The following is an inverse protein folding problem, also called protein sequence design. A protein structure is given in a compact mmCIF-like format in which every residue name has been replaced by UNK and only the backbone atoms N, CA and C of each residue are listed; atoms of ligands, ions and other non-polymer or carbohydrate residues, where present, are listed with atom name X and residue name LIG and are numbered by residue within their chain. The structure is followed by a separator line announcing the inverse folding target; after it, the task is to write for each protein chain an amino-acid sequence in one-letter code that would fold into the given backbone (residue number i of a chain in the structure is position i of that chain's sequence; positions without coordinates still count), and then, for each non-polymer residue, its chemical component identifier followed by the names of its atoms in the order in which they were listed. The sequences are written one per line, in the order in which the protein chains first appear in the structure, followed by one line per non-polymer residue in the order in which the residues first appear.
data_IF_181397207698
#
_entry.id   IF_181397207698
#
_cell.length_a   1.000
_cell.length_b   1.000
_cell.length_c   1.000
_cell.angle_alpha   90.00
_cell.angle_beta   90.00
_cell.angle_gamma   90.00
#
_symmetry.space_group_name_H-M   'P 1'
#
loop_
_entity.id
_entity.type
_entity.pdbx_description
1 polymer ?
#
# COMPACT_ATOMS: atom_id res chain seq x y z
N UNK A 1 -14.54 -18.75 15.03
CA UNK A 1 -14.23 -18.60 15.84
C UNK A 1 -13.88 -19.10 17.39
N UNK A 2 -12.50 -18.92 17.70
CA UNK A 2 -12.61 -19.06 18.60
C UNK A 2 -12.23 -17.76 19.56
N UNK A 3 -12.73 -17.50 20.67
CA UNK A 3 -13.06 -16.08 21.22
C UNK A 3 -11.17 -15.80 21.44
N UNK A 4 -10.41 -16.35 21.50
CA UNK A 4 -8.82 -15.53 22.14
C UNK A 4 -8.21 -15.15 21.06
N UNK A 5 -8.53 -15.38 20.23
CA UNK A 5 -7.68 -14.26 18.61
C UNK A 5 -8.34 -13.61 18.33
N UNK A 6 -9.76 -12.83 18.31
CA UNK A 6 -10.18 -11.86 17.89
C UNK A 6 -10.07 -10.63 19.29
N UNK A 7 -9.48 -11.26 20.49
CA UNK A 7 -9.27 -10.62 21.51
C UNK A 7 -7.42 -9.55 21.43
N UNK A 8 -6.38 -10.52 19.88
CA UNK A 8 -5.10 -9.96 20.30
C UNK A 8 -5.58 -8.70 19.48
N UNK A 9 -6.12 -8.50 18.01
CA UNK A 9 -6.10 -7.86 17.46
C UNK A 9 -6.67 -6.36 17.75
N UNK A 10 -8.18 -6.70 18.58
CA UNK A 10 -8.72 -5.94 19.38
C UNK A 10 -7.87 -5.03 20.47
N UNK A 11 -7.09 -6.20 21.16
CA UNK A 11 -5.93 -5.45 22.31
C UNK A 11 -4.45 -4.74 21.34
N UNK A 12 -4.56 -5.44 20.33
CA UNK A 12 -3.51 -4.03 19.55
C UNK A 12 -3.77 -3.05 19.50
N UNK A 13 -5.39 -2.75 19.01
CA UNK A 13 -6.30 -1.66 18.77
C UNK A 13 -6.65 -0.41 19.70
N UNK A 14 -6.90 -1.19 20.68
CA UNK A 14 -7.08 -0.50 21.65
C UNK A 14 -6.30 0.26 22.43
N UNK A 15 -4.37 -0.27 22.19
CA UNK A 15 -3.57 0.35 22.60
C UNK A 15 -2.98 1.99 21.71
N UNK A 16 -4.25 1.80 20.25
CA UNK A 16 -3.63 2.96 19.35
C UNK A 16 -5.30 3.36 19.20
N UNK A 17 -6.29 3.71 20.27
CA UNK A 17 -7.66 3.85 20.08
C UNK A 17 -7.99 5.60 20.26
N UNK A 18 -6.57 6.20 20.75
CA UNK A 18 -6.19 7.82 21.58
C UNK A 18 -6.01 8.69 20.56
N UNK A 19 -5.94 8.46 19.24
CA UNK A 19 -4.51 9.61 18.23
C UNK A 19 -6.23 9.85 17.53
N UNK A 20 -6.12 11.53 18.06
CA UNK A 20 -7.28 12.30 17.55
C UNK A 20 -6.72 12.47 16.13
N UNK A 21 -7.56 12.82 14.82
CA UNK A 21 -6.83 12.90 13.45
C UNK A 21 -6.46 14.50 13.51
N UNK A 22 -5.42 14.98 13.34
CA UNK A 22 -5.00 16.69 12.66
C UNK A 22 -5.88 16.71 11.47
N UNK A 23 -6.08 18.14 11.06
CA UNK A 23 -7.05 18.92 10.48
C UNK A 23 -6.39 19.09 8.86
N UNK A 24 -5.46 18.77 8.97
CA UNK A 24 -4.47 18.88 7.68
C UNK A 24 -5.14 18.12 6.54
N UNK A 25 -5.64 17.05 6.53
CA UNK A 25 -6.60 16.09 5.15
C UNK A 25 -8.01 16.40 5.68
N UNK A 26 -8.23 18.33 5.84
CA UNK A 26 -9.19 19.13 5.25
C UNK A 26 -9.82 19.11 3.55
N UNK A 27 -10.97 19.14 3.20
CA UNK A 27 -11.61 18.81 1.98
C UNK A 27 -11.29 19.94 1.24
N UNK A 28 -9.63 19.64 0.58
CA UNK A 28 -8.91 20.39 -0.09
C UNK A 28 -8.31 19.80 -1.20
N UNK A 29 -9.69 18.41 -2.02
CA UNK A 29 -9.17 18.47 -3.28
C UNK A 29 -9.13 19.42 -4.01
N UNK A 30 -8.48 19.85 -4.85
CA UNK A 30 -8.93 21.14 -5.74
C UNK A 30 -9.53 20.01 -7.03
N UNK A 31 -10.51 20.18 -6.87
CA UNK A 31 -11.60 19.44 -7.89
C UNK A 31 -11.46 19.34 -9.08
N UNK A 32 -10.20 18.43 -9.96
CA UNK A 32 -9.54 18.07 -11.10
C UNK A 32 -10.84 18.30 -12.03
N UNK A 33 -11.56 19.15 -12.19
CA UNK A 33 -12.67 19.55 -12.96
C UNK A 33 -12.20 19.79 -14.93
N UNK A 34 -12.34 18.56 -15.37
CA UNK A 34 -12.12 18.63 -16.39
C UNK A 34 -13.38 17.89 -17.32
N UNK A 35 -14.69 18.60 -17.96
CA UNK A 35 -15.33 17.87 -19.15
C UNK A 35 -15.15 16.23 -19.45
N UNK A 36 -16.16 15.66 -19.23
CA UNK A 36 -15.21 14.49 -19.29
C UNK A 36 -16.22 13.56 -20.27
N UNK A 37 -15.24 14.25 -21.47
CA UNK A 37 -15.28 13.41 -23.06
C UNK A 37 -14.75 11.73 -22.33
N UNK A 38 -15.58 10.55 -23.52
CA UNK A 38 -14.83 9.47 -23.09
C UNK A 38 -13.19 9.58 -24.01
N UNK A 39 -13.30 10.13 -24.92
CA UNK A 39 -12.03 10.48 -25.66
C UNK A 39 -10.08 11.11 -24.86
N UNK A 40 -11.08 12.12 -24.07
CA UNK A 40 -9.68 12.78 -23.14
C UNK A 40 -9.50 11.73 -21.93
N UNK A 41 -10.69 10.88 -21.37
CA UNK A 41 -10.09 9.59 -20.51
C UNK A 41 -9.25 8.76 -21.11
N UNK A 42 -10.01 7.94 -22.05
CA UNK A 42 -8.93 7.49 -23.09
C UNK A 42 -7.53 7.37 -22.78
N UNK A 43 -6.76 8.60 -23.87
CA UNK A 43 -5.89 9.63 -23.77
C UNK A 43 -5.09 9.74 -22.31
N UNK A 44 -6.05 9.80 -21.19
CA UNK A 44 -5.08 9.90 -19.86
C UNK A 44 -4.72 8.24 -19.58
N UNK A 45 -5.87 7.54 -20.16
CA UNK A 45 -5.28 5.97 -19.18
C UNK A 45 -4.15 5.45 -20.48
N UNK A 46 -4.53 5.81 -21.63
CA UNK A 46 -2.89 5.15 -22.55
C UNK A 46 -1.81 6.09 -22.46
N UNK A 47 -1.66 7.15 -22.07
CA UNK A 47 -0.33 8.09 -21.84
C UNK A 47 0.08 8.14 -20.61
N UNK A 48 -0.87 7.46 -19.26
CA UNK A 48 -1.02 8.50 -17.83
C UNK A 48 0.17 7.39 -17.06
N UNK A 49 1.12 7.07 -17.47
CA UNK A 49 2.08 6.14 -16.54
C UNK A 49 2.99 7.23 -15.66
N UNK A 50 3.41 6.31 -14.44
CA UNK A 50 4.41 6.94 -13.49
C UNK A 50 5.58 6.58 -13.49
N UNK A 51 6.46 7.69 -13.21
CA UNK A 51 8.27 7.32 -12.90
C UNK A 51 8.01 6.99 -11.68
N UNK A 52 8.61 5.69 -11.93
CA UNK A 52 9.67 4.84 -10.62
C UNK A 52 9.71 6.05 -9.75
N UNK A 53 10.02 5.77 -8.58
CA UNK A 53 11.05 6.46 -7.20
C UNK A 53 11.59 5.51 -6.44
N UNK A 54 12.06 4.85 -7.28
CA UNK A 54 13.47 3.72 -7.20
C UNK A 54 14.84 4.06 -6.89
N UNK A 55 15.52 4.13 -5.96
CA UNK A 55 16.81 4.12 -5.64
C UNK A 55 17.57 2.82 -5.01
N UNK A 56 18.92 2.77 -4.79
CA UNK A 56 19.47 1.96 -3.52
C UNK A 56 19.93 2.70 -2.57
N UNK A 57 19.63 1.56 -1.28
CA UNK A 57 19.71 2.10 -0.01
C UNK A 57 18.28 2.53 0.39
N UNK A 58 16.91 2.43 -0.08
CA UNK A 58 15.62 2.25 0.12
C UNK A 58 15.28 1.19 1.58
N UNK A 59 14.90 2.01 2.55
CA UNK A 59 14.29 1.57 3.71
C UNK A 59 12.74 0.83 3.36
N UNK A 60 12.16 1.22 3.08
CA UNK A 60 10.50 0.79 2.28
C UNK A 60 10.91 1.02 0.59
N UNK A 61 10.41 0.02 0.26
CA UNK A 61 9.83 0.63 -1.77
C UNK A 61 7.80 -0.03 -1.35
N UNK A 62 7.72 0.55 -1.68
CA UNK A 62 5.76 0.82 -1.62
C UNK A 62 5.07 0.25 -2.99
N UNK A 63 4.94 -0.83 -3.01
CA UNK A 63 4.37 -1.41 -4.79
C UNK A 63 2.51 -1.43 -4.55
N UNK A 64 2.37 -0.58 -5.67
CA UNK A 64 0.79 -0.78 -6.07
C UNK A 64 0.59 -1.78 -7.11
N UNK A 65 -0.65 -1.78 -8.17
CA UNK A 65 -0.75 -2.79 -8.97
C UNK A 65 -0.80 -2.07 -10.40
N UNK A 66 -1.15 -0.99 -10.25
CA UNK A 66 -0.89 0.09 -11.55
C UNK A 66 -1.69 1.50 -11.24
N UNK A 67 -1.36 2.80 -11.71
CA UNK A 67 -1.99 3.71 -11.82
C UNK A 67 -3.60 3.79 -12.03
N UNK A 68 -3.86 4.29 -11.20
CA UNK A 68 -5.22 4.27 -11.25
C UNK A 68 -6.04 5.80 -12.16
N UNK A 69 -7.05 5.91 -12.84
CA UNK A 69 -7.37 7.26 -13.92
C UNK A 69 -6.48 8.36 -13.00
N UNK A 70 -6.99 8.88 -11.51
CA UNK A 70 -6.61 10.43 -10.93
C UNK A 70 -5.21 9.90 -11.13
N UNK A 71 -4.34 9.19 -10.82
CA UNK A 71 -2.96 8.82 -10.43
C UNK A 71 -2.30 9.14 -12.15
N UNK A 72 -2.89 8.88 -13.08
CA UNK A 72 -2.45 8.81 -14.11
C UNK A 72 -2.69 10.30 -14.75
N UNK A 73 -3.90 10.63 -14.30
CA UNK A 73 -4.45 12.23 -14.90
C UNK A 73 -3.55 12.68 -14.32
N UNK A 74 -2.87 13.14 -12.92
CA UNK A 74 -2.14 13.92 -11.93
C UNK A 74 -0.33 13.66 -12.42
N UNK A 75 -0.26 12.59 -12.53
CA UNK A 75 1.19 12.02 -12.94
C UNK A 75 1.43 11.50 -11.65
N UNK A 76 0.55 11.86 -10.51
CA UNK A 76 1.14 11.24 -9.32
C UNK A 76 0.67 10.36 -8.69
N UNK A 77 1.44 9.27 -7.70
CA UNK A 77 1.23 8.51 -7.07
C UNK A 77 0.17 8.68 -5.80
N UNK A 78 -1.41 8.07 -5.84
CA UNK A 78 -2.34 7.76 -5.11
C UNK A 78 -2.95 9.28 -4.78
N UNK A 79 -3.35 9.85 -6.33
CA UNK A 79 -4.03 11.13 -6.26
C UNK A 79 -5.37 10.83 -6.57
N UNK A 80 -5.94 9.31 -5.95
CA UNK A 80 -7.29 9.24 -5.90
C UNK A 80 -8.26 10.11 -5.01
N UNK A 81 -9.39 10.84 -4.94
CA UNK A 81 -9.95 11.28 -4.32
C UNK A 81 -10.02 10.43 -3.36
N UNK A 82 -10.04 10.49 -1.92
CA UNK A 82 -10.48 9.66 -0.81
C UNK A 82 -9.25 8.38 -0.70
N UNK A 83 -8.47 8.58 -1.47
CA UNK A 83 -7.14 7.75 -1.17
C UNK A 83 -6.41 7.44 0.23
N UNK A 84 -6.60 6.67 0.99
CA UNK A 84 -6.07 6.91 2.37
C UNK A 84 -4.57 6.63 2.09
N UNK A 85 -3.45 6.09 1.17
CA UNK A 85 -2.04 5.98 1.57
C UNK A 85 -1.63 7.16 2.37
N UNK A 86 -1.73 8.55 2.10
CA UNK A 86 -0.79 9.39 2.55
C UNK A 86 -1.25 10.38 4.24
N UNK A 87 -2.54 9.59 4.46
CA UNK A 87 -2.76 9.78 5.37
C UNK A 87 -2.64 9.09 6.42
N UNK A 88 -2.14 7.58 5.82
CA UNK A 88 -1.75 6.26 6.54
C UNK A 88 -0.13 6.50 7.01
N UNK A 89 0.53 7.01 5.87
CA UNK A 89 1.86 7.24 6.07
C UNK A 89 2.16 8.13 7.27
N UNK A 90 1.59 9.62 7.10
CA UNK A 90 1.73 10.60 8.40
C UNK A 90 1.33 10.26 9.83
N UNK A 91 0.06 9.58 9.88
CA UNK A 91 -0.50 9.35 11.10
C UNK A 91 0.31 7.90 11.85
N UNK A 92 1.33 7.23 10.88
CA UNK A 92 2.16 6.08 11.28
C UNK A 92 3.03 6.74 12.17
N UNK A 93 3.12 7.99 11.34
CA UNK A 93 4.74 8.51 11.65
C UNK A 93 5.98 7.78 10.76
N UNK A 94 5.70 7.47 9.41
CA UNK A 94 6.33 6.36 8.50
C UNK A 94 7.11 7.50 7.83
N UNK A 95 6.38 8.83 7.69
CA UNK A 95 6.75 10.41 7.39
C UNK A 95 7.08 11.61 8.26
N UNK A 96 7.54 12.01 8.71
CA UNK A 96 7.59 13.03 9.58
C UNK A 96 6.35 14.61 9.70
N UNK A 97 6.20 14.66 8.69
CA UNK A 97 5.12 15.79 8.23
C UNK A 97 4.16 15.66 7.13
N UNK A 98 3.23 16.49 7.46
CA UNK A 98 2.10 15.67 6.24
C UNK A 98 2.52 16.10 4.73
N UNK A 99 2.24 15.57 3.97
CA UNK A 99 2.41 16.09 2.49
C UNK A 99 1.21 14.99 1.50
N UNK A 100 0.58 15.44 0.46
CA UNK A 100 -0.02 15.36 -0.59
C UNK A 100 0.51 14.67 -2.11
N UNK A 101 -0.60 13.79 -2.59
CA UNK A 101 0.41 13.37 -4.09
C UNK A 101 1.18 14.27 -4.72
N UNK A 102 0.86 15.92 -4.56
CA UNK A 102 1.78 16.80 -5.60
C UNK A 102 2.93 16.58 -5.16
N UNK A 103 2.80 15.73 -4.47
CA UNK A 103 4.88 16.01 -2.96
C UNK A 103 5.04 14.68 -2.91
N UNK A 104 5.21 13.77 -3.57
CA UNK A 104 4.86 12.20 -3.74
C UNK A 104 6.21 11.73 -4.01
N UNK A 105 7.52 12.75 -5.01
CA UNK A 105 8.54 12.29 -4.52
C UNK A 105 9.16 12.78 -3.66
N UNK A 106 9.11 13.54 -3.04
CA UNK A 106 9.25 13.53 -1.38
C UNK A 106 10.06 12.55 -1.07
N UNK A 107 9.17 11.58 -0.92
CA UNK A 107 9.04 9.93 -0.09
C UNK A 107 10.34 9.42 -0.19
N UNK A 108 11.75 10.16 -1.22
CA UNK A 108 12.95 9.46 -1.39
C UNK A 108 13.67 10.11 -0.58
N UNK A 109 13.02 11.46 0.06
CA UNK A 109 13.95 11.89 1.03
C UNK A 109 13.86 11.19 2.45
N UNK A 110 12.95 10.69 2.74
CA UNK A 110 12.84 9.77 3.84
C UNK A 110 13.29 7.94 3.54
N UNK A 111 13.99 7.68 2.37
CA UNK A 111 14.30 6.77 1.94
C UNK A 111 12.90 5.81 1.33
N UNK A 112 11.76 5.98 1.36
CA UNK A 112 10.70 5.30 0.66
C UNK A 112 10.24 5.82 -0.73
N UNK A 113 10.45 4.58 -1.54
CA UNK A 113 10.53 4.26 -2.68
C UNK A 113 8.79 3.67 -3.15
N UNK A 114 8.26 4.38 -4.54
CA UNK A 114 6.71 3.94 -5.13
C UNK A 114 7.27 3.10 -6.55
N UNK A 115 6.88 2.41 -6.57
CA UNK A 115 6.25 1.48 -7.74
C UNK A 115 5.06 0.99 -8.07
N UNK A 116 4.50 0.13 -9.26
CA UNK A 116 3.64 -0.46 -9.35
C UNK A 116 3.95 -1.75 -9.86
N UNK A 117 3.23 -3.13 -10.36
CA UNK A 117 3.85 -3.96 -10.76
C UNK A 117 3.33 -3.98 -12.12
N UNK A 118 2.62 -3.38 -12.46
CA UNK A 118 1.97 -2.65 -14.37
C UNK A 118 2.09 -1.35 -14.37
N UNK A 119 2.65 -1.04 -15.51
CA UNK A 119 2.72 0.32 -15.51
C UNK A 119 1.90 1.35 -16.41
N UNK A 120 0.62 0.26 -17.36
CA UNK A 120 -0.49 0.59 -17.58
C UNK A 120 -1.50 1.21 -16.63
N UNK A 121 -2.37 2.27 -17.34
CA UNK A 121 -2.90 2.94 -16.44
C UNK A 121 -4.58 2.43 -16.42
N UNK A 122 -5.60 2.22 -15.33
CA UNK A 122 -6.43 1.27 -15.62
C UNK A 122 -7.57 2.03 -14.70
N UNK A 123 -8.70 1.93 -14.92
CA UNK A 123 -9.59 2.82 -13.94
C UNK A 123 -9.51 1.69 -13.00
N UNK A 124 -9.72 0.16 -12.70
CA UNK A 124 -9.38 -0.55 -11.96
C UNK A 124 -8.33 -2.18 -12.11
N UNK A 125 -8.31 -2.45 -10.91
CA UNK A 125 -7.13 -3.69 -11.47
C UNK A 125 -7.76 -4.90 -12.35
N UNK A 126 -9.26 -4.92 -12.60
CA UNK A 126 -10.20 -5.61 -13.43
C UNK A 126 -9.94 -5.66 -14.74
N UNK A 127 -9.18 -4.23 -15.51
CA UNK A 127 -8.97 -4.26 -16.63
C UNK A 127 -7.61 -4.75 -17.26
N UNK A 128 -6.73 -4.97 -15.99
CA UNK A 128 -5.00 -5.84 -16.30
C UNK A 128 -5.60 -7.52 -16.69
N UNK A 129 -4.85 -7.33 -17.97
CA UNK A 129 -4.73 -8.89 -18.48
C UNK A 129 -3.60 -9.35 -17.70
N UNK A 130 -4.00 -11.06 -17.62
CA UNK A 130 -2.93 -11.69 -16.64
C UNK A 130 -1.92 -11.85 -17.31
N UNK A 131 -0.84 -11.50 -18.69
CA UNK A 131 -0.01 -11.49 -19.35
C UNK A 131 0.68 -10.17 -18.63
N UNK A 132 -0.14 -8.77 -18.71
CA UNK A 132 0.52 -7.70 -18.58
C UNK A 132 1.18 -7.71 -17.01
N UNK A 133 -0.13 -8.73 -15.84
CA UNK A 133 0.29 -9.13 -14.39
C UNK A 133 1.42 -9.83 -14.22
N UNK A 134 1.34 -10.94 -15.11
CA UNK A 134 2.85 -12.09 -14.98
C UNK A 134 3.92 -11.23 -15.30
N UNK A 135 4.51 -10.09 -16.85
CA UNK A 135 5.34 -9.88 -17.20
C UNK A 135 5.54 -8.74 -16.15
N UNK A 136 4.86 -7.83 -15.56
CA UNK A 136 4.83 -6.89 -14.47
C UNK A 136 5.58 -7.15 -13.32
N UNK A 137 4.86 -8.31 -12.77
CA UNK A 137 6.05 -9.16 -11.47
C UNK A 137 7.29 -9.99 -11.66
N UNK A 138 7.55 -10.28 -12.93
CA UNK A 138 8.33 -10.14 -13.83
C UNK A 138 9.66 -9.20 -13.52
N UNK A 139 9.34 -8.38 -13.92
CA UNK A 139 9.51 -6.96 -14.15
C UNK A 139 10.02 -6.31 -12.70
N UNK A 140 9.01 -6.20 -11.44
CA UNK A 140 8.90 -5.75 -10.25
C UNK A 140 10.18 -6.54 -9.75
N UNK A 141 10.31 -8.05 -9.63
CA UNK A 141 11.09 -9.24 -9.44
C UNK A 141 12.52 -8.10 -9.55
N UNK A 142 12.93 -8.59 -10.53
CA UNK A 142 14.33 -7.95 -11.26
C UNK A 142 14.62 -6.68 -10.51
N UNK A 143 13.55 -5.02 -10.53
CA UNK A 143 13.37 -4.10 -9.74
C UNK A 143 14.17 -4.15 -8.28
N UNK A 144 13.34 -5.81 -7.45
CA UNK A 144 13.90 -5.90 -6.38
C UNK A 144 14.63 -6.42 -5.84
N UNK A 145 15.25 -7.45 -6.70
CA UNK A 145 16.44 -7.52 -6.56
C UNK A 145 17.69 -6.81 -7.03
N UNK A 146 17.83 -5.95 -8.16
CA UNK A 146 18.73 -4.60 -8.23
C UNK A 146 18.76 -3.71 -7.48
N UNK A 147 17.75 -3.04 -6.88
CA UNK A 147 17.82 -1.93 -5.88
C UNK A 147 17.41 -2.05 -4.64
N UNK A 148 17.55 -3.35 -3.76
CA UNK A 148 17.74 -4.05 -2.60
C UNK A 148 17.31 -3.78 -1.88
N UNK A 149 16.08 -3.02 -1.41
CA UNK A 149 15.20 -2.32 -0.39
C UNK A 149 15.47 -2.91 0.50
N UNK A 150 15.08 -2.51 2.12
CA UNK A 150 15.53 -3.37 2.92
C UNK A 150 13.83 -4.11 3.05
N UNK A 151 12.82 -3.61 3.13
CA UNK A 151 11.37 -3.75 3.33
C UNK A 151 10.62 -3.41 2.03
N UNK A 152 9.79 -4.62 1.20
CA UNK A 152 9.17 -4.20 -0.01
C UNK A 152 7.50 -4.38 0.57
N UNK A 153 6.73 -3.25 0.89
CA UNK A 153 5.66 -3.25 0.96
C UNK A 153 4.43 -3.43 0.10
N UNK A 154 3.53 -4.05 0.05
CA UNK A 154 2.88 -4.55 -0.79
C UNK A 154 1.45 -3.73 -0.30
N UNK A 155 0.83 -2.75 -1.19
CA UNK A 155 -0.26 -1.90 -0.71
C UNK A 155 -1.87 -2.61 -0.85
N UNK A 156 -1.81 -3.91 -0.34
CA UNK A 156 -3.35 -4.64 -0.69
C UNK A 156 -2.92 -6.04 -0.86
N UNK A 157 -3.30 -6.97 -0.33
CA UNK A 157 -3.34 -8.21 0.10
C UNK A 157 -3.52 -8.73 -1.55
N UNK A 158 -4.56 -8.27 -2.16
CA UNK A 158 -4.83 -8.95 -3.79
C UNK A 158 -3.23 -8.70 -4.62
N UNK A 159 -2.55 -7.91 -4.55
CA UNK A 159 -1.38 -6.93 -5.11
C UNK A 159 -0.45 -7.69 -5.14
N UNK A 160 -0.77 -8.37 -3.62
CA UNK A 160 0.86 -9.31 -3.61
C UNK A 160 0.41 -11.03 -3.85
N UNK A 161 -0.80 -11.06 -3.56
CA UNK A 161 -1.32 -12.49 -4.25
C UNK A 161 -1.06 -12.63 -5.38
N UNK A 162 -1.41 -11.47 -6.63
CA UNK A 162 -1.38 -11.65 -8.00
C UNK A 162 0.94 -11.78 -7.95
N UNK A 163 1.16 -11.24 -6.72
CA UNK A 163 2.63 -10.82 -7.31
C UNK A 163 3.54 -12.84 -6.97
N UNK A 164 3.31 -12.99 -5.94
CA UNK A 164 3.92 -14.10 -5.78
C UNK A 164 3.25 -16.02 -6.21
N UNK A 165 1.83 -15.27 -6.61
CA UNK A 165 1.19 -16.17 -7.46
C UNK A 165 0.32 -17.14 -6.39
N UNK A 166 0.18 -17.22 -5.08
CA UNK A 166 -0.57 -18.04 -3.81
C UNK A 166 -1.40 -17.07 -3.22
N UNK A 167 -2.09 -17.34 -2.38
CA UNK A 167 -3.08 -17.25 -1.56
C UNK A 167 -2.94 -16.79 0.04
N UNK A 168 -2.87 -15.79 0.48
CA UNK A 168 -2.21 -15.46 1.56
C UNK A 168 -3.07 -15.21 2.85
N UNK A 169 -2.68 -15.70 3.95
CA UNK A 169 -3.81 -15.92 5.08
C UNK A 169 -3.48 -15.01 5.85
N UNK A 170 -2.43 -14.50 6.25
CA UNK A 170 -2.69 -12.74 6.75
C UNK A 170 -1.84 -11.88 6.17
N UNK A 171 -2.66 -10.28 6.64
CA UNK A 171 -1.47 -9.21 6.49
C UNK A 171 -0.46 -9.12 7.50
N UNK A 172 0.08 -7.84 7.46
CA UNK A 172 1.56 -7.79 7.66
C UNK A 172 2.79 -8.59 6.91
N UNK A 173 3.86 -8.80 8.24
CA UNK A 173 5.14 -9.34 7.60
C UNK A 173 4.27 -10.61 6.65
N UNK A 174 5.62 -10.88 5.46
CA UNK A 174 5.69 -12.27 5.20
C UNK A 174 6.96 -12.95 5.02
N UNK A 175 6.65 -14.27 4.49
CA UNK A 175 8.40 -15.17 4.49
C UNK A 175 8.93 -14.47 3.22
N UNK A 176 9.95 -13.95 3.42
CA UNK A 176 10.92 -13.49 2.10
C UNK A 176 10.94 -14.27 1.03
N UNK A 177 10.63 -13.85 -0.50
CA UNK A 177 10.88 -15.14 -1.68
C UNK A 177 12.64 -14.45 -2.13
N UNK A 178 13.12 -13.27 -1.83
CA UNK A 178 14.73 -13.07 -1.75
C UNK A 178 15.84 -12.73 -0.72
N UNK A 179 16.29 -13.46 -0.24
CA UNK A 179 17.12 -13.13 0.59
C UNK A 179 17.65 -11.88 1.01
N UNK A 180 17.82 -11.33 2.10
CA UNK A 180 17.95 -10.16 3.01
C UNK A 180 16.90 -9.30 2.52
N UNK A 181 16.17 -9.13 1.83
CA UNK A 181 14.78 -8.49 1.65
C UNK A 181 13.38 -8.96 2.04
N UNK A 182 13.17 -8.26 3.28
CA UNK A 182 11.37 -8.58 3.96
C UNK A 182 10.82 -7.86 3.25
N UNK A 183 9.37 -8.58 3.15
CA UNK A 183 8.01 -8.06 2.97
C UNK A 183 6.93 -8.17 3.93
N UNK A 184 6.51 -6.95 3.58
CA UNK A 184 5.12 -6.22 4.45
C UNK A 184 4.02 -6.33 3.47
N UNK A 185 2.80 -6.99 3.93
CA UNK A 185 1.40 -6.46 3.31
C UNK A 185 0.66 -5.93 4.02
N UNK A 186 0.35 -4.84 3.54
CA UNK A 186 -0.79 -3.49 4.44
C UNK A 186 -2.27 -3.81 2.92
N UNK A 187 -3.40 -3.57 3.94
CA UNK A 187 -4.42 -3.05 3.39
C UNK A 187 -4.08 -2.36 2.15
N UNK A 188 -5.15 -2.80 1.16
CA UNK A 188 -5.21 -1.55 -0.09
C UNK A 188 -5.88 0.03 0.47
N UNK A 189 -4.59 0.73 0.13
CA UNK A 189 -5.30 2.62 0.88
C UNK A 189 -6.53 2.96 -0.37
N UNK A 190 -6.78 1.92 -1.44
CA UNK A 190 -7.62 2.55 -2.14
C UNK A 190 -8.96 2.62 -1.15
N UNK A 191 -9.97 3.42 -0.99
CA UNK A 191 -11.23 4.10 0.08
C UNK A 191 -12.31 2.73 -1.02
N UNK A 192 -12.01 1.88 -2.01
CA UNK A 192 -13.01 0.79 -2.54
C UNK A 192 -12.70 -0.42 -1.53
N UNK A 193 -11.24 -0.75 -0.87
CA UNK A 193 -10.86 -1.61 0.18
C UNK A 193 -12.58 -1.81 1.17
N UNK A 194 -13.45 -2.81 0.77
CA UNK A 194 -14.42 -3.29 1.53
C UNK A 194 -14.07 -3.92 3.00
N UNK A 195 -13.13 -4.69 3.48
CA UNK A 195 -12.68 -5.11 4.05
C UNK A 195 -11.88 -3.90 5.75
N UNK A 196 -11.49 -2.90 5.06
CA UNK A 196 -10.80 -2.11 5.72
C UNK A 196 -11.67 -0.19 4.74
N UNK A 197 -12.35 -0.13 5.82
CA UNK A 197 -13.55 0.97 4.48
C UNK A 197 -12.99 2.37 5.23
N UNK A 198 -12.72 2.94 6.06
CA UNK A 198 -11.76 4.03 7.11
C UNK A 198 -10.15 3.88 6.57
N UNK A 199 -10.08 5.17 6.70
CA UNK A 199 -8.30 5.25 7.08
C UNK A 199 -8.18 4.41 8.30
N UNK A 200 -8.62 5.11 9.80
CA UNK A 200 -8.52 4.58 10.43
C UNK A 200 -8.59 3.01 11.27
N UNK A 201 -9.32 2.16 9.83
CA UNK A 201 -8.87 0.33 10.17
C UNK A 201 -7.90 0.34 9.69
N UNK A 202 -7.02 1.17 8.66
CA UNK A 202 -5.49 0.73 8.48
C UNK A 202 -4.23 0.88 8.77
N UNK A 203 -4.19 2.10 9.28
CA UNK A 203 -3.34 3.27 9.99
C UNK A 203 -2.85 1.92 11.28
N UNK A 204 -2.96 1.00 11.56
CA UNK A 204 -2.95 0.05 12.79
C UNK A 204 -1.52 -0.88 11.99
N UNK A 205 -1.70 -1.01 10.90
CA UNK A 205 -0.82 -2.06 10.16
C UNK A 205 -0.13 -1.42 9.21
N UNK A 206 -0.06 0.41 9.06
CA UNK A 206 1.14 1.38 8.85
C UNK A 206 1.83 1.44 10.24
N UNK A 207 0.95 1.35 11.71
CA UNK A 207 2.44 1.45 12.62
C UNK A 207 2.59 0.27 12.93
N UNK A 208 2.25 -0.66 12.30
CA UNK A 208 2.82 -1.85 12.36
C UNK A 208 4.14 -2.03 11.88
N UNK A 209 3.65 -1.53 10.23
CA UNK A 209 5.08 -1.42 9.22
C UNK A 209 6.08 -0.60 10.17
N UNK A 210 6.02 0.09 10.47
CA UNK A 210 6.87 1.93 10.81
C UNK A 210 7.88 0.83 12.27
N UNK A 211 6.79 0.15 13.20
CA UNK A 211 8.14 -0.63 14.37
C UNK A 211 8.66 -1.73 13.36
N UNK A 212 7.90 -2.58 12.18
CA UNK A 212 9.01 -3.36 11.45
C UNK A 212 9.97 -2.75 11.19
N UNK A 213 10.10 -2.03 10.16
CA UNK A 213 11.05 -1.48 9.61
C UNK A 213 11.84 -0.78 10.61
N UNK A 214 12.05 0.18 11.56
CA UNK A 214 12.57 0.65 12.72
C UNK A 214 13.23 -0.55 13.51
N UNK A 215 12.92 -1.80 13.41
CA UNK A 215 13.74 -3.06 13.98
C UNK A 215 14.44 -4.03 12.84
N UNK A 216 14.03 -3.80 11.33
CA UNK A 216 15.18 -4.21 10.65
C UNK A 216 16.38 -3.30 10.48
N UNK A 217 16.11 -2.06 10.65
CA UNK A 217 16.81 -1.07 10.88
C UNK A 217 18.26 -1.03 12.07
N UNK A 218 17.95 -1.44 12.89
CA UNK A 218 18.36 -1.78 13.82
C UNK A 218 19.34 -2.30 14.28
N UNK A 219 19.24 -4.06 13.42
CA UNK A 219 19.69 -5.05 13.01
C UNK A 219 19.55 -6.44 14.12
N UNK A 220 18.59 -6.06 15.14
CA UNK A 220 18.22 -6.65 16.17
C UNK A 220 17.64 -8.23 15.50
N UNK A 221 17.73 -9.31 16.35
CA UNK A 221 16.90 -10.08 15.78
C UNK A 221 15.10 -10.03 16.00
N UNK A 222 14.40 -10.58 15.29
CA UNK A 222 13.13 -11.03 15.33
C UNK A 222 12.50 -11.96 16.59
N UNK A 223 12.98 -11.70 17.98
CA UNK A 223 12.90 -13.01 18.32
C UNK A 223 11.08 -13.48 18.79
N UNK A 224 10.08 -12.88 17.77
CA UNK A 224 8.62 -13.15 17.96
C UNK A 224 7.60 -12.17 16.77
N UNK A 225 8.07 -12.93 15.99
CA UNK A 225 7.11 -13.12 14.41
C UNK A 225 6.33 -12.57 14.11
N UNK A 226 5.27 -13.04 14.94
CA UNK A 226 3.85 -13.55 14.88
C UNK A 226 3.13 -11.61 15.57
N UNK A 227 4.37 -10.82 15.84
CA UNK A 227 3.54 -9.67 16.64
C UNK A 227 3.33 -8.76 14.78
N UNK A 228 3.99 -9.26 14.11
CA UNK A 228 3.81 -8.37 12.77
C UNK A 228 2.81 -9.07 11.92
N UNK A 229 1.94 -10.10 12.02
CA UNK A 229 1.03 -10.89 11.31
C UNK A 229 -0.43 -10.98 11.81
N UNK A 230 -0.97 -10.35 10.69
CA UNK A 230 -2.63 -10.11 11.27
C UNK A 230 -3.39 -11.10 10.48
N UNK A 231 -4.12 -11.99 11.20
CA UNK A 231 -5.37 -12.80 10.19
C UNK A 231 -6.03 -11.56 9.57
N UNK A 232 -6.32 -12.47 8.13
CA UNK A 232 -7.54 -11.62 7.53
C UNK A 232 -8.60 -12.76 7.88
N UNK A 233 -9.50 -11.86 8.89
CA UNK A 233 -11.34 -12.63 8.82
C UNK A 233 -11.71 -12.47 7.33
N UNK A 234 -11.92 -13.64 7.42
CA UNK A 234 -13.01 -14.93 6.35
C UNK A 234 -14.41 -14.50 6.50
N UNK A 235 -14.56 -13.07 5.79
CA UNK A 235 -15.63 -12.27 6.08
C UNK A 235 -16.35 -13.35 4.70
N UNK A 236 -16.68 -14.28 4.60
CA UNK A 236 -18.15 -15.19 4.31
C UNK A 236 -18.82 -15.96 5.11
N UNK A 237 -19.74 -14.92 5.68
CA UNK A 237 -20.89 -15.51 6.59
C UNK A 237 -21.81 -14.19 7.26
N UNK A 238 -22.27 -13.46 6.03
CA UNK A 238 -23.29 -12.82 6.30
C UNK A 238 -24.53 -12.70 5.25
N UNK A 239 -24.98 -13.82 4.72
CA UNK A 239 -26.30 -13.61 3.91
C UNK A 239 -26.92 -13.53 5.15
N UNK A 240 -28.20 -12.46 4.55
CA UNK A 240 -29.09 -11.67 5.43
C UNK A 240 -30.18 -12.78 5.64
N UNK A 241 -30.51 -12.96 6.81
CA UNK A 241 -31.96 -13.69 7.25
C UNK A 241 -32.52 -12.94 7.16
#
# INVERSE_FOLDING_TARGET
MSKQEGKQFKGFLQQFSSVKAPTVFGETSTSIGVSRSPETERKILENGTLPDYIRHGLDILVVGINPGFFSAKARHYYAGPGNHFWKCLYQSKLIPEPITWENDFRLLKWNIGLTNICERATRGQDDLSKQEISEGARILRKKIEEFSPKVVVFNGKGIYEIFIGSKVKHLGRQDSFIPGIEIFVVPSSSPRSASYPRAEDKIPFYIALKKFVDHIKSGLPIDNDEQFRFEVENTRKHKRL
#
